data_IF_968935722241
#
_entry.id   IF_968935722241
#
_cell.length_a   1.000
_cell.length_b   1.000
_cell.length_c   1.000
_cell.angle_alpha   90.00
_cell.angle_beta   90.00
_cell.angle_gamma   90.00
#
_symmetry.space_group_name_H-M   'P 1'
#
loop_
_entity.id
_entity.type
_entity.pdbx_description
1 polymer ?
#
# COMPACT_ATOMS: atom_id res chain seq x y z
N UNK A 1 -16.61 3.32 -2.37
CA UNK A 1 -16.10 2.54 -3.76
C UNK A 1 -14.94 2.09 -3.73
N UNK A 2 -13.67 2.32 -3.34
CA UNK A 2 -12.74 1.92 -2.85
C UNK A 2 -12.20 1.69 -4.16
N UNK A 3 -12.21 2.61 -5.16
CA UNK A 3 -11.20 2.67 -6.59
C UNK A 3 -9.97 3.51 -6.47
N UNK A 4 -9.53 3.98 -5.16
CA UNK A 4 -8.19 4.64 -5.00
C UNK A 4 -7.75 3.12 -4.55
N UNK A 5 -6.18 3.83 -4.70
CA UNK A 5 -4.83 3.00 -4.22
C UNK A 5 -4.31 3.63 -2.97
N UNK A 6 -3.56 2.76 -2.24
CA UNK A 6 -2.77 3.78 -1.36
C UNK A 6 -1.48 2.71 -1.83
N UNK A 7 -0.45 3.71 -2.07
CA UNK A 7 1.23 3.42 -2.18
C UNK A 7 1.79 3.30 -1.08
N UNK A 8 2.51 2.15 -0.35
CA UNK A 8 3.17 2.37 0.61
C UNK A 8 4.66 1.72 0.44
N UNK A 9 5.59 2.58 1.31
CA UNK A 9 6.74 2.37 1.59
C UNK A 9 6.90 1.19 2.65
N UNK A 10 7.29 -0.09 2.50
CA UNK A 10 7.41 -1.17 3.19
C UNK A 10 8.93 -1.58 3.39
N UNK A 11 9.40 -2.72 4.29
CA UNK A 11 10.41 -3.43 4.40
C UNK A 11 10.90 -4.17 2.96
N UNK A 12 9.84 -4.37 2.68
CA UNK A 12 10.24 -5.08 1.18
C UNK A 12 10.13 -4.42 -0.33
N UNK A 13 9.94 -3.17 -0.07
CA UNK A 13 10.10 -2.43 -1.13
C UNK A 13 8.45 -1.51 -1.27
N UNK A 14 8.32 -0.91 -2.42
CA UNK A 14 7.27 -0.31 -2.27
C UNK A 14 6.08 -0.89 -3.10
N UNK A 15 4.76 -0.78 -2.55
CA UNK A 15 3.88 -1.92 -3.20
C UNK A 15 2.26 -1.42 -2.84
N UNK A 16 1.13 -1.85 -3.29
CA UNK A 16 0.03 -0.97 -2.93
C UNK A 16 -0.76 -1.61 -1.59
N UNK A 17 -1.54 -1.13 -0.70
CA UNK A 17 -1.71 -1.43 0.37
C UNK A 17 -2.76 -2.74 0.29
N UNK A 18 -3.15 -3.64 -0.96
CA UNK A 18 -3.58 -4.69 -1.42
C UNK A 18 -2.30 -5.72 -0.68
N UNK A 19 -1.24 -5.17 -1.71
CA UNK A 19 -0.15 -5.86 -1.83
C UNK A 19 0.38 -6.26 -0.15
N UNK A 20 0.58 -4.82 0.40
CA UNK A 20 1.00 -5.26 1.78
C UNK A 20 0.01 -6.00 2.86
N UNK A 21 -1.22 -5.83 2.44
CA UNK A 21 -2.05 -6.67 3.34
C UNK A 21 -2.33 -8.62 3.30
N UNK A 22 -1.88 -8.37 2.04
CA UNK A 22 -2.12 -10.12 0.97
C UNK A 22 -0.42 -10.19 2.05
N UNK A 23 0.36 -9.63 2.00
CA UNK A 23 1.95 -10.05 2.33
C UNK A 23 1.84 -10.14 4.23
N UNK A 24 1.16 -9.45 4.48
CA UNK A 24 0.97 -8.78 5.99
C UNK A 24 1.85 -8.13 6.95
N UNK A 25 2.43 -7.41 5.73
CA UNK A 25 3.45 -6.23 6.61
C UNK A 25 2.68 -4.73 6.49
N UNK A 26 3.22 -4.33 7.43
CA UNK A 26 2.74 -2.82 7.66
C UNK A 26 3.81 -1.30 6.95
N UNK A 27 4.05 -0.28 6.84
CA UNK A 27 4.41 0.25 6.10
C UNK A 27 4.02 2.05 6.39
N UNK A 28 4.74 2.66 5.42
CA UNK A 28 4.40 4.84 5.62
C UNK A 28 3.22 4.45 4.34
N UNK A 29 2.12 5.14 4.00
CA UNK A 29 1.84 5.72 3.04
C UNK A 29 2.29 6.92 2.68
N UNK A 30 2.98 6.38 1.18
CA UNK A 30 3.42 7.89 0.80
C UNK A 30 2.26 8.60 -0.20
N UNK A 31 1.34 7.91 -0.68
CA UNK A 31 0.15 8.47 -1.41
C UNK A 31 -0.99 8.27 -1.63
N UNK A 32 -2.21 8.40 -2.33
CA UNK A 32 -3.15 7.90 -2.32
C UNK A 32 -3.92 8.70 -3.64
N UNK A 33 -4.20 7.60 -4.60
CA UNK A 33 -4.79 7.66 -6.54
C UNK A 33 -6.13 7.70 -6.04
N UNK A 34 -6.85 8.30 -6.47
CA UNK A 34 -8.53 8.56 -6.27
C UNK A 34 -9.43 8.36 -7.82
#
# INVERSE_FOLDING_TARGET
NGLGISILSTPRGVMSDNEARASNVGGEVLCQVF
#
